data_IF_969338349098
#
_entry.id   IF_969338349098
#
_cell.length_a   1.000
_cell.length_b   1.000
_cell.length_c   1.000
_cell.angle_alpha   90.00
_cell.angle_beta   90.00
_cell.angle_gamma   90.00
#
_symmetry.space_group_name_H-M   'P 1'
#
loop_
_entity.id
_entity.type
_entity.pdbx_description
1 polymer ?
#
# COMPACT_ATOMS: atom_id res chain seq x y z
N UNK A 1 -19.78 15.60 7.94
CA UNK A 1 -20.39 15.04 6.69
C UNK A 1 -19.45 14.37 5.90
N UNK A 2 -18.51 15.28 5.21
CA UNK A 2 -17.31 15.48 4.43
C UNK A 2 -16.38 14.16 4.44
N UNK A 3 -15.99 13.81 5.92
CA UNK A 3 -15.21 13.20 6.37
C UNK A 3 -15.61 11.52 6.13
N UNK A 4 -16.81 10.88 6.56
CA UNK A 4 -17.23 9.58 5.99
C UNK A 4 -17.29 9.54 4.86
N UNK A 5 -17.45 10.57 3.99
CA UNK A 5 -17.49 10.41 2.40
C UNK A 5 -16.58 10.13 1.89
N UNK A 6 -15.19 10.64 2.03
CA UNK A 6 -13.84 10.68 1.80
C UNK A 6 -13.09 9.07 2.46
N UNK A 7 -13.20 8.44 3.42
CA UNK A 7 -13.38 7.31 3.96
C UNK A 7 -13.83 6.08 3.00
N UNK A 8 -15.17 6.56 2.64
CA UNK A 8 -16.28 5.54 2.25
C UNK A 8 -15.78 5.27 0.62
N UNK A 9 -15.14 6.78 0.00
CA UNK A 9 -14.83 6.87 -1.57
C UNK A 9 -13.50 6.04 -1.49
N UNK A 10 -12.81 6.28 -0.44
CA UNK A 10 -11.04 5.23 -0.62
C UNK A 10 -11.51 4.19 -0.50
N UNK A 11 -12.02 3.48 0.83
CA UNK A 11 -12.91 1.68 0.57
C UNK A 11 -13.26 1.75 -0.50
N UNK A 12 -14.12 2.11 -1.18
CA UNK A 12 -14.39 1.72 -2.15
C UNK A 12 -13.78 1.26 -4.09
N UNK A 13 -12.88 2.45 -3.83
CA UNK A 13 -11.70 2.54 -4.69
C UNK A 13 -10.25 1.54 -4.75
N UNK A 14 -10.41 1.68 -3.18
CA UNK A 14 -9.75 0.69 -2.93
C UNK A 14 -9.66 -1.26 -2.93
N UNK A 15 -11.15 -1.55 -2.69
CA UNK A 15 -11.88 -2.58 -2.88
C UNK A 15 -12.02 -3.02 -4.63
N UNK A 16 -12.41 -2.30 -5.53
CA UNK A 16 -12.26 -2.42 -7.20
C UNK A 16 -11.07 -2.68 -7.19
N UNK A 17 -10.16 -1.55 -6.94
CA UNK A 17 -8.38 -2.23 -7.23
C UNK A 17 -8.84 -3.56 -7.02
N UNK A 18 -8.21 -3.93 -5.81
CA UNK A 18 -8.07 -5.29 -5.33
C UNK A 18 -8.86 -6.51 -6.14
N UNK A 19 -10.16 -6.03 -6.19
CA UNK A 19 -10.56 -7.10 -7.00
C UNK A 19 -9.90 -7.49 -8.42
N UNK A 20 -9.59 -6.28 -8.85
CA UNK A 20 -8.90 -6.30 -10.60
C UNK A 20 -7.51 -6.61 -10.29
N UNK A 21 -6.87 -6.34 -9.16
CA UNK A 21 -5.23 -7.23 -9.25
C UNK A 21 -5.78 -8.83 -8.80
N UNK A 22 -6.80 -9.22 -7.63
CA UNK A 22 -7.50 -10.42 -7.79
C UNK A 22 -7.42 -11.27 -8.92
N UNK A 23 -7.84 -10.76 -9.78
CA UNK A 23 -8.35 -11.68 -11.10
C UNK A 23 -6.72 -11.90 -11.70
N UNK A 24 -6.01 -10.79 -11.38
CA UNK A 24 -4.63 -10.78 -12.25
C UNK A 24 -3.71 -12.34 -11.75
N UNK A 25 -4.03 -11.96 -10.72
CA UNK A 25 -3.54 -13.27 -9.31
C UNK A 25 -3.62 -14.53 -9.59
N UNK A 26 -5.14 -14.77 -10.41
CA UNK A 26 -5.93 -16.06 -10.17
C UNK A 26 -6.33 -16.64 -8.76
N UNK A 27 -6.49 -15.67 -8.32
CA UNK A 27 -7.37 -15.83 -7.12
C UNK A 27 -8.66 -16.80 -6.86
N UNK A 28 -9.32 -17.40 -6.09
CA UNK A 28 -10.78 -18.28 -6.16
C UNK A 28 -11.43 -17.20 -6.28
N UNK A 29 -12.65 -17.54 -6.65
CA UNK A 29 -13.28 -16.06 -6.43
C UNK A 29 -14.20 -15.69 -5.38
N UNK A 30 -14.26 -17.01 -4.14
CA UNK A 30 -14.74 -16.34 -2.83
C UNK A 30 -13.67 -15.28 -2.31
N UNK A 31 -12.10 -15.37 -3.23
CA UNK A 31 -11.27 -14.57 -1.93
C UNK A 31 -11.46 -13.00 -2.81
N UNK A 32 -12.53 -12.87 -3.53
CA UNK A 32 -12.44 -11.23 -4.02
C UNK A 32 -12.71 -10.42 -3.51
N UNK A 33 -14.29 -10.92 -2.46
CA UNK A 33 -14.83 -10.16 -1.64
C UNK A 33 -14.06 -9.73 -0.44
N UNK A 34 -13.21 -10.95 0.18
CA UNK A 34 -11.90 -10.98 1.20
C UNK A 34 -10.76 -10.14 0.76
N UNK A 35 -10.10 -9.83 -0.17
CA UNK A 35 -8.95 -9.27 -0.48
C UNK A 35 -10.09 -7.91 -0.65
N UNK A 36 -11.05 -7.56 -1.10
CA UNK A 36 -11.84 -6.14 -1.27
C UNK A 36 -12.10 -5.69 0.27
N UNK A 37 -12.50 -6.64 1.22
CA UNK A 37 -12.85 -6.12 2.54
C UNK A 37 -11.06 -5.47 3.33
N UNK A 38 -9.85 -6.40 3.16
CA UNK A 38 -8.78 -6.72 3.54
C UNK A 38 -8.15 -4.85 3.11
N UNK A 39 -8.29 -4.75 1.52
CA UNK A 39 -8.12 -3.66 0.80
C UNK A 39 -8.58 -2.34 1.50
N UNK A 40 -9.92 -2.29 1.82
CA UNK A 40 -10.31 -1.09 2.31
C UNK A 40 -10.18 -1.03 3.74
N UNK A 41 -10.16 -1.84 4.53
CA UNK A 41 -9.85 -1.68 5.76
C UNK A 41 -8.13 -1.18 6.23
N UNK A 42 -7.05 -1.40 4.87
CA UNK A 42 -5.75 -1.05 5.09
C UNK A 42 -5.68 0.30 4.32
N UNK A 43 -6.41 0.42 3.79
CA UNK A 43 -6.37 2.20 2.68
C UNK A 43 -6.85 3.02 3.74
N UNK A 44 -8.33 2.36 4.48
CA UNK A 44 -8.89 3.25 5.66
C UNK A 44 -7.61 3.52 6.61
N UNK A 45 -6.90 2.70 7.13
CA UNK A 45 -5.69 2.90 8.38
C UNK A 45 -4.72 4.19 7.60
N UNK A 46 -4.46 3.66 6.70
CA UNK A 46 -3.29 4.61 6.21
C UNK A 46 -3.49 6.30 6.06
N UNK A 47 -5.24 6.34 5.58
CA UNK A 47 -5.47 7.18 4.83
C UNK A 47 -5.84 8.07 6.69
N UNK A 48 -6.04 7.75 7.70
CA UNK A 48 -6.78 8.78 8.66
C UNK A 48 -5.65 8.59 9.51
N UNK A 49 -3.79 7.95 9.41
CA UNK A 49 -3.06 7.90 9.65
C UNK A 49 -2.34 9.19 8.91
N UNK A 50 -2.60 9.60 7.61
CA UNK A 50 -1.67 10.74 7.20
C UNK A 50 -2.54 12.04 7.11
N UNK A 51 -3.88 11.74 7.30
CA UNK A 51 -4.47 12.87 7.38
C UNK A 51 -5.00 13.48 8.46
N UNK A 52 -5.12 12.80 9.81
CA UNK A 52 -5.48 13.40 10.74
C UNK A 52 -3.95 13.17 12.11
N UNK A 53 -3.58 12.14 11.91
CA UNK A 53 -2.36 11.91 12.50
C UNK A 53 -1.29 12.54 12.18
N UNK A 54 -1.19 12.98 10.74
CA UNK A 54 -0.24 13.93 10.00
C UNK A 54 1.33 13.25 10.02
N UNK A 55 1.11 11.92 10.01
CA UNK A 55 1.71 10.98 10.07
C UNK A 55 2.66 10.78 8.46
N UNK A 56 3.67 10.44 8.14
CA UNK A 56 4.79 10.45 6.67
C UNK A 56 3.96 8.78 6.32
N UNK A 57 4.14 8.76 5.53
CA UNK A 57 3.58 7.70 4.39
C UNK A 57 4.42 6.41 4.88
N UNK A 58 5.66 6.28 5.27
CA UNK A 58 6.19 4.99 5.32
C UNK A 58 5.71 4.34 6.62
N UNK A 59 5.51 5.50 7.82
CA UNK A 59 5.26 4.56 9.42
C UNK A 59 3.51 4.54 9.27
N UNK A 60 2.62 5.26 8.43
CA UNK A 60 1.76 4.57 8.12
C UNK A 60 1.80 3.47 7.53
N UNK A 61 2.17 3.36 6.51
CA UNK A 61 2.14 1.97 5.29
C UNK A 61 2.24 0.38 5.92
N UNK A 62 3.05 1.39 7.16
CA UNK A 62 3.91 0.20 8.46
C UNK A 62 2.81 -0.43 8.61
N UNK A 63 1.87 0.42 9.98
CA UNK A 63 0.57 0.06 10.42
C UNK A 63 -0.48 -0.32 9.58
N UNK A 64 -0.43 0.01 8.77
CA UNK A 64 -1.35 -0.20 7.89
C UNK A 64 -1.23 -1.95 7.27
N UNK A 65 0.00 -1.94 6.54
CA UNK A 65 0.64 -3.45 6.40
C UNK A 65 0.37 -4.58 7.51
N UNK A 66 0.63 -4.16 9.00
CA UNK A 66 0.03 -4.50 10.14
C UNK A 66 -1.10 -4.94 9.89
N UNK A 67 -2.45 -3.87 10.05
CA UNK A 67 -3.86 -4.29 10.06
C UNK A 67 -3.64 -5.48 8.96
N UNK A 68 -3.59 -5.19 7.54
CA UNK A 68 -3.92 -6.10 6.91
C UNK A 68 -3.55 -7.78 7.38
N UNK A 69 -2.43 -7.89 7.46
CA UNK A 69 -1.72 -9.07 8.05
C UNK A 69 -2.44 -9.31 9.22
N UNK A 70 -2.71 -9.11 10.10
CA UNK A 70 -3.88 -8.78 10.91
C UNK A 70 -5.14 -9.57 10.99
N UNK A 71 -6.09 -9.20 10.05
CA UNK A 71 -7.14 -9.24 9.62
C UNK A 71 -7.28 -9.88 8.89
N UNK A 72 -6.11 -10.52 7.71
CA UNK A 72 -6.25 -11.43 7.15
C UNK A 72 -6.16 -12.68 7.93
N UNK A 73 -5.58 -13.07 9.03
CA UNK A 73 -5.58 -13.89 9.64
C UNK A 73 -7.03 -15.27 9.72
N UNK A 74 -8.15 -14.34 10.74
CA UNK A 74 -9.24 -15.14 10.78
C UNK A 74 -9.99 -14.73 10.20
N UNK A 75 -9.90 -13.81 8.52
CA UNK A 75 -10.85 -13.87 7.27
C UNK A 75 -10.38 -15.18 6.77
N UNK A 76 -8.73 -15.65 6.78
CA UNK A 76 -8.34 -17.12 5.91
C UNK A 76 -9.28 -17.80 6.51
N UNK A 77 -9.27 -18.08 7.99
CA UNK A 77 -9.91 -19.26 8.47
C UNK A 77 -11.27 -19.60 8.05
N UNK A 78 -11.90 -18.15 7.79
CA UNK A 78 -13.42 -18.22 7.86
C UNK A 78 -13.65 -18.71 6.46
N UNK A 79 -12.70 -17.97 5.31
CA UNK A 79 -12.93 -18.74 3.63
C UNK A 79 -12.29 -19.41 3.49
N UNK A 80 -11.23 -20.51 4.49
CA UNK A 80 -10.84 -21.48 4.26
C UNK A 80 -9.55 -21.24 2.84
N UNK A 81 -8.77 -19.67 2.69
CA UNK A 81 -8.15 -19.26 1.72
C UNK A 81 -6.77 -19.18 2.42
N UNK A 82 -5.51 -19.47 1.85
CA UNK A 82 -4.29 -19.16 2.67
C UNK A 82 -4.49 -17.36 2.69
N UNK A 83 -3.70 -16.88 3.86
CA UNK A 83 -4.07 -15.35 4.20
C UNK A 83 -3.15 -14.43 2.94
N UNK A 84 -2.35 -15.38 2.99
CA UNK A 84 -1.22 -14.66 2.05
C UNK A 84 -2.05 -14.30 0.18
N UNK A 85 -3.11 -15.54 0.12
CA UNK A 85 -3.54 -15.30 -1.59
C UNK A 85 -4.33 -14.08 -1.34
N UNK A 86 -5.02 -13.79 0.17
CA UNK A 86 -6.04 -12.89 -0.07
C UNK A 86 -5.55 -11.34 0.58
N UNK A 87 -4.30 -10.98 0.90
CA UNK A 87 -3.51 -10.00 1.64
C UNK A 87 -2.47 -9.39 0.14
N UNK A 88 -2.01 -10.24 -0.44
CA UNK A 88 -1.39 -9.67 -1.92
C UNK A 88 -2.19 -9.03 -2.92
N UNK A 89 -3.38 -8.95 -3.07
CA UNK A 89 -4.37 -8.29 -3.91
C UNK A 89 -4.94 -7.15 -3.41
N UNK A 90 -4.74 -6.80 -1.57
CA UNK A 90 -5.24 -5.74 -0.88
C UNK A 90 -3.70 -4.71 -0.94
N UNK A 91 -2.60 -5.49 -0.53
CA UNK A 91 -1.35 -4.78 -0.97
C UNK A 91 -1.67 -4.20 -1.78
N UNK A 92 -1.32 -4.36 -2.72
CA UNK A 92 -0.85 -3.54 -4.53
C UNK A 92 -1.64 -2.40 -4.69
N UNK A 93 -3.03 -1.93 -4.25
CA UNK A 93 -3.49 -0.50 -4.30
C UNK A 93 -2.44 -0.24 -3.57
N UNK A 94 -2.35 0.19 -2.49
CA UNK A 94 -1.37 0.65 -1.43
C UNK A 94 0.21 1.11 -2.04
N UNK A 95 0.74 0.23 -3.29
CA UNK A 95 1.63 0.88 -3.97
C UNK A 95 2.17 1.83 -3.82
N UNK A 96 3.26 2.92 -3.43
CA UNK A 96 3.15 4.38 -3.70
C UNK A 96 3.30 5.06 -4.60
N UNK A 97 2.74 4.69 -6.01
CA UNK A 97 2.77 4.90 -7.65
C UNK A 97 3.37 6.43 -7.67
N UNK A 98 2.48 7.49 -7.27
CA UNK A 98 2.79 8.84 -7.10
C UNK A 98 4.57 9.46 -6.97
N UNK A 99 4.89 8.50 -5.69
CA UNK A 99 6.68 8.38 -5.55
C UNK A 99 7.32 7.72 -6.58
N UNK A 100 7.08 7.14 -6.96
CA UNK A 100 7.76 5.87 -8.05
C UNK A 100 7.48 6.87 -9.70
N UNK A 101 6.75 7.61 -10.01
CA UNK A 101 6.02 8.69 -11.06
C UNK A 101 6.91 9.40 -10.55
N UNK A 102 6.84 10.19 -9.83
CA UNK A 102 7.70 11.08 -9.39
C UNK A 102 9.36 11.18 -9.68
N UNK A 103 9.77 10.54 -9.35
CA UNK A 103 10.70 9.47 -9.02
C UNK A 103 11.98 9.50 -10.24
N UNK A 104 11.13 8.86 -11.47
CA UNK A 104 11.37 8.62 -12.92
C UNK A 104 11.47 9.78 -13.12
N UNK A 105 10.49 10.64 -12.95
CA UNK A 105 10.15 12.31 -13.90
C UNK A 105 11.67 13.10 -13.15
N UNK A 106 11.47 12.82 -12.52
CA UNK A 106 12.95 13.92 -11.50
C UNK A 106 14.37 13.27 -12.28
N UNK A 107 14.60 11.70 -12.17
CA UNK A 107 15.38 11.30 -13.15
C UNK A 107 15.75 11.63 -14.41
N UNK A 108 14.55 11.81 -15.01
CA UNK A 108 14.43 12.23 -16.44
C UNK A 108 15.10 13.60 -16.22
N UNK A 109 14.65 14.34 -15.58
CA UNK A 109 15.12 16.24 -15.82
C UNK A 109 16.48 16.19 -15.37
N UNK A 110 16.99 15.24 -14.21
CA UNK A 110 18.12 15.36 -14.48
C UNK A 110 19.51 15.03 -15.26
N UNK A 111 18.56 14.06 -16.10
CA UNK A 111 19.80 14.26 -16.96
C UNK A 111 20.14 15.16 -18.40
N UNK A 112 18.43 15.99 -18.32
CA UNK A 112 18.31 16.84 -19.46
C UNK A 112 18.73 18.11 -18.73
N UNK A 113 19.41 18.35 -17.72
CA UNK A 113 20.01 19.62 -16.91
C UNK A 113 21.15 20.11 -17.45
N UNK A 114 21.25 20.70 -18.19
CA UNK A 114 22.84 21.82 -18.88
C UNK A 114 23.33 22.30 -17.64
N UNK A 115 22.92 22.76 -16.30
CA UNK A 115 23.61 23.50 -15.35
C UNK A 115 23.26 22.68 -14.24
N UNK A 116 24.66 22.97 -13.27
CA UNK A 116 24.62 22.10 -12.07
C UNK A 116 23.63 22.45 -11.00
N UNK A 117 22.97 23.70 -10.79
CA UNK A 117 22.12 24.02 -10.00
C UNK A 117 20.72 23.24 -9.95
N UNK A 118 20.05 23.05 -11.34
CA UNK A 118 19.08 22.47 -11.77
C UNK A 118 19.21 20.71 -12.03
N UNK A 119 20.32 20.44 -11.96
CA UNK A 119 20.95 18.86 -11.46
C UNK A 119 20.75 18.57 -10.29
N UNK A 120 21.28 19.19 -9.35
CA UNK A 120 21.13 19.20 -8.02
C UNK A 120 19.63 19.00 -7.63
N UNK A 121 18.80 20.23 -8.09
CA UNK A 121 17.94 19.94 -7.78
C UNK A 121 16.92 18.92 -8.31
N UNK A 122 16.84 18.46 -8.92
CA UNK A 122 16.05 17.50 -9.91
C UNK A 122 17.06 16.06 -9.18
N UNK A 123 18.36 15.99 -8.80
CA UNK A 123 18.93 14.73 -8.24
C UNK A 123 18.41 14.91 -6.67
N UNK A 124 18.58 15.39 -5.93
CA UNK A 124 17.23 15.55 -4.74
C UNK A 124 15.94 15.13 -4.78
N UNK A 125 15.03 15.34 -5.85
CA UNK A 125 13.84 15.03 -5.30
C UNK A 125 13.82 13.81 -6.11
N UNK A 126 14.64 13.59 -6.92
CA UNK A 126 14.88 11.93 -7.26
C UNK A 126 14.45 11.02 -5.80
N UNK A 127 16.16 11.88 -5.62
CA UNK A 127 16.40 10.36 -4.32
C UNK A 127 15.44 10.89 -3.32
N UNK A 128 14.68 11.58 -3.13
CA UNK A 128 13.03 12.12 -1.98
C UNK A 128 12.42 10.82 -2.32
N UNK A 129 12.09 10.83 -3.20
CA UNK A 129 10.57 10.07 -4.10
C UNK A 129 11.34 8.53 -4.16
N UNK A 130 12.39 8.32 -4.52
CA UNK A 130 13.03 7.09 -4.72
C UNK A 130 12.72 6.12 -3.61
N UNK A 131 13.72 6.76 -2.36
CA UNK A 131 13.62 6.33 -0.87
C UNK A 131 12.46 6.55 -0.66
N UNK A 132 11.63 7.49 -0.41
CA UNK A 132 10.72 7.05 0.24
C UNK A 132 9.59 5.77 -0.48
N UNK A 133 9.99 6.08 -1.85
CA UNK A 133 8.73 4.74 -2.50
C UNK A 133 9.09 3.37 -2.05
N UNK A 134 10.83 3.38 -1.92
CA UNK A 134 11.24 1.52 -1.20
C UNK A 134 10.98 1.77 -0.27
N UNK A 135 10.92 2.34 0.90
CA UNK A 135 10.95 2.58 2.31
C UNK A 135 9.10 2.23 2.68
N UNK A 136 8.48 3.03 1.81
CA UNK A 136 7.07 2.24 2.07
C UNK A 136 6.58 1.75 1.21
N UNK A 137 7.28 0.93 0.37
CA UNK A 137 7.02 -0.89 -0.25
C UNK A 137 7.36 -1.47 0.83
N UNK A 138 9.36 -1.40 1.58
CA UNK A 138 9.22 -2.63 2.13
C UNK A 138 8.85 -2.55 3.41
N UNK A 139 7.97 -1.49 4.07
CA UNK A 139 7.29 -1.69 5.44
C UNK A 139 6.05 -1.89 5.35
N UNK A 140 5.10 -1.89 4.02
CA UNK A 140 3.76 -2.95 3.72
C UNK A 140 4.36 -3.82 3.82
N UNK A 141 4.87 -4.14 3.20
CA UNK A 141 5.58 -6.16 3.23
C UNK A 141 5.70 -6.40 4.48
N UNK A 142 6.75 -5.67 5.67
CA UNK A 142 7.00 -6.20 6.48
C UNK A 142 6.12 -6.17 7.61
N UNK A 143 4.99 -4.84 7.81
CA UNK A 143 3.73 -4.94 8.13
C UNK A 143 2.85 -6.18 7.72
N UNK A 144 2.54 -6.42 6.89
CA UNK A 144 1.99 -8.02 6.68
C UNK A 144 2.02 -9.36 6.99
N UNK A 145 3.76 -9.64 6.55
CA UNK A 145 4.11 -10.35 6.74
C UNK A 145 4.61 -10.76 8.71
N UNK A 146 4.75 -9.62 9.54
CA UNK A 146 5.23 -9.49 10.91
C UNK A 146 3.87 -10.21 11.87
N UNK A 147 2.72 -10.50 11.94
CA UNK A 147 1.46 -10.90 12.29
C UNK A 147 1.76 -12.40 12.23
N UNK A 148 2.00 -12.80 10.90
CA UNK A 148 2.08 -14.31 10.27
C UNK A 148 3.31 -14.66 10.69
N UNK A 149 4.01 -14.06 10.73
CA UNK A 149 5.47 -15.23 11.47
C UNK A 149 5.04 -15.28 13.44
N UNK A 150 4.95 -14.02 13.93
CA UNK A 150 4.34 -14.11 15.07
C UNK A 150 3.18 -14.98 15.81
N UNK A 151 2.14 -15.32 14.87
CA UNK A 151 0.98 -16.00 15.44
C UNK A 151 0.67 -17.33 14.96
N UNK A 152 2.16 -17.44 13.64
CA UNK A 152 1.85 -18.87 12.93
C UNK A 152 2.97 -19.64 13.38
N UNK A 153 2.90 -20.05 14.61
CA UNK A 153 4.13 -21.52 15.13
C UNK A 153 3.24 -22.46 14.55
N UNK A 154 3.27 -23.02 13.91
CA UNK A 154 3.10 -24.65 13.76
C UNK A 154 2.36 -25.04 12.25
#
# INVERSE_FOLDING_TARGET
>A
MDTLIIFLEDALFAAIAAIGFGSISNIPLKGFSASAILAAAGHNIRLYLMNYEMWNIVPASLIAGLGIGLLSIPISAIWKIRSETLSSPALLPMIPGMYAYRSVQSLILCFQSNEIPDFEHYFGLFSYNFITCVLAVTSLVIGIVSPRILFHKG
#
